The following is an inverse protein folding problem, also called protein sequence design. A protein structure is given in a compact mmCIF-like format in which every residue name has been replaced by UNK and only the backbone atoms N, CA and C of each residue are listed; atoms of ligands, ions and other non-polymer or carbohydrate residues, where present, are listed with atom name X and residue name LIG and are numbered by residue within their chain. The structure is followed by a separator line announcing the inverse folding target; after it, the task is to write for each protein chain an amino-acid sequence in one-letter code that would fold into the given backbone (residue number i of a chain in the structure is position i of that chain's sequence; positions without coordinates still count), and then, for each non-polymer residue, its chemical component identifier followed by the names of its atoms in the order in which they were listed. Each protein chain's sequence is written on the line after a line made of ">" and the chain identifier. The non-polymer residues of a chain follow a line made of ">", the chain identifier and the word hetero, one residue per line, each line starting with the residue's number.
data_IF_383051328917
#
_entry.id   IF_383051328917
#
_cell.length_a   1.000
_cell.length_b   1.000
_cell.length_c   1.000
_cell.angle_alpha   90.00
_cell.angle_beta   90.00
_cell.angle_gamma   90.00
#
_symmetry.space_group_name_H-M   'P 1'
#
loop_
_entity.id
_entity.type
_entity.pdbx_description
1 polymer ?
#
# COMPACT_ATOMS: atom_id res chain seq x y z
N UNK A 1 14.03 -28.30 -4.76
CA UNK A 1 13.76 -27.29 -5.91
C UNK A 1 12.09 -27.02 -6.32
N UNK A 2 11.20 -28.42 -5.70
CA UNK A 2 9.97 -27.70 -6.08
C UNK A 2 9.72 -26.81 -4.59
N UNK A 3 9.72 -26.51 -3.20
CA UNK A 3 9.37 -26.21 -2.47
C UNK A 3 9.10 -24.64 -2.46
N UNK A 4 9.78 -23.75 -3.18
CA UNK A 4 9.70 -22.34 -3.47
C UNK A 4 8.93 -21.81 -4.20
N UNK A 5 8.10 -22.85 -5.28
CA UNK A 5 6.82 -22.08 -6.35
C UNK A 5 5.52 -22.21 -5.27
N UNK A 6 5.48 -22.32 -4.44
CA UNK A 6 3.99 -22.36 -3.91
C UNK A 6 3.61 -21.28 -2.85
N UNK A 7 5.23 -20.91 -2.70
CA UNK A 7 5.03 -19.88 -1.34
C UNK A 7 5.36 -18.22 -2.38
N UNK A 8 5.31 -18.00 -3.46
CA UNK A 8 5.77 -16.88 -3.81
C UNK A 8 5.12 -16.35 -4.85
N UNK A 9 4.27 -17.24 -5.56
CA UNK A 9 3.37 -17.37 -7.05
C UNK A 9 2.01 -17.18 -6.43
N UNK A 10 1.10 -15.91 -6.57
CA UNK A 10 0.07 -15.94 -7.21
C UNK A 10 -0.29 -16.60 -8.59
N UNK A 11 -1.77 -17.55 -7.90
CA UNK A 11 -1.92 -18.86 -8.66
C UNK A 11 -2.85 -18.24 -10.01
N UNK A 12 -3.39 -16.99 -9.87
CA UNK A 12 -4.52 -16.84 -10.35
C UNK A 12 -4.33 -14.74 -9.83
N UNK A 13 -5.14 -14.00 -10.60
CA UNK A 13 -5.64 -12.91 -10.66
C UNK A 13 -6.91 -12.16 -9.32
N UNK A 14 -7.28 -13.46 -9.08
CA UNK A 14 -8.63 -13.25 -8.01
C UNK A 14 -7.55 -12.28 -6.79
N UNK A 15 -6.85 -12.21 -6.27
CA UNK A 15 -6.65 -11.30 -5.37
C UNK A 15 -6.21 -9.55 -6.31
N UNK A 16 -5.70 -9.95 -7.40
CA UNK A 16 -6.06 -8.25 -7.34
C UNK A 16 -7.13 -7.77 -8.37
N UNK A 17 -7.85 -8.86 -8.71
CA UNK A 17 -9.86 -8.43 -8.78
C UNK A 17 -10.57 -8.16 -7.53
N UNK A 18 -10.11 -9.03 -6.32
CA UNK A 18 -10.77 -8.66 -5.08
C UNK A 18 -10.45 -7.00 -4.45
N UNK A 19 -9.56 -6.40 -4.89
CA UNK A 19 -8.98 -4.75 -4.59
C UNK A 19 -10.40 -4.12 -4.82
N UNK A 20 -11.30 -4.47 -6.06
CA UNK A 20 -12.50 -3.30 -6.29
C UNK A 20 -13.72 -3.94 -5.10
N UNK A 21 -13.41 -4.63 -4.49
CA UNK A 21 -14.26 -4.82 -3.54
C UNK A 21 -14.47 -4.56 -1.92
N UNK A 22 -12.85 -4.20 -1.78
CA UNK A 22 -13.12 -3.36 -0.53
C UNK A 22 -13.69 -2.23 -0.25
N UNK A 23 -14.89 -2.35 0.82
CA UNK A 23 -15.79 -0.95 0.61
C UNK A 23 -15.00 0.10 1.98
N UNK A 24 -14.19 -0.47 2.67
CA UNK A 24 -13.12 0.40 4.32
C UNK A 24 -12.63 1.20 3.00
N UNK A 25 -12.60 2.60 4.18
CA UNK A 25 -11.90 3.77 4.17
C UNK A 25 -10.44 2.92 3.98
N UNK A 26 -9.18 3.17 3.40
CA UNK A 26 -8.05 2.38 2.76
C UNK A 26 -7.07 3.35 2.46
N UNK A 27 -6.00 3.77 3.75
CA UNK A 27 -4.36 3.84 3.30
C UNK A 27 -3.63 2.80 2.29
N UNK A 28 -2.91 3.46 1.28
CA UNK A 28 -1.92 3.02 0.76
C UNK A 28 -0.44 4.06 0.61
N UNK A 29 0.45 3.66 1.25
CA UNK A 29 1.57 4.46 2.24
C UNK A 29 2.67 3.41 1.28
N UNK A 30 3.88 4.52 0.25
CA UNK A 30 4.79 4.07 -0.62
C UNK A 30 6.19 4.81 0.39
N UNK A 31 7.37 4.45 0.28
CA UNK A 31 8.16 5.83 -0.04
C UNK A 31 8.89 5.81 -1.61
N UNK A 32 9.13 7.19 -1.42
CA UNK A 32 9.42 7.60 -2.62
C UNK A 32 10.36 6.79 -3.50
N UNK A 33 11.39 6.32 -2.93
CA UNK A 33 12.61 5.78 -3.16
C UNK A 33 12.52 3.79 -3.70
N UNK A 34 11.30 3.74 -3.34
CA UNK A 34 10.82 2.31 -3.12
C UNK A 34 10.37 1.93 -4.44
N UNK A 35 11.19 2.44 -5.77
CA UNK A 35 10.47 2.27 -6.79
C UNK A 35 9.90 1.49 -7.65
N UNK A 36 10.19 -0.05 -6.94
CA UNK A 36 9.57 -1.16 -7.74
C UNK A 36 8.34 -1.36 -7.31
N UNK A 37 8.12 -0.52 -6.10
CA UNK A 37 6.69 -0.48 -5.77
C UNK A 37 5.90 0.67 -5.80
N UNK A 38 6.18 1.80 -6.59
CA UNK A 38 5.48 2.70 -6.91
C UNK A 38 3.99 2.34 -7.79
N UNK A 39 4.47 1.69 -8.50
CA UNK A 39 3.12 1.89 -9.81
C UNK A 39 2.52 0.47 -9.19
N UNK A 40 2.73 -0.24 -8.57
CA UNK A 40 2.15 -1.41 -7.50
C UNK A 40 1.00 -0.94 -6.79
N UNK A 41 1.51 0.62 -5.48
CA UNK A 41 0.57 1.19 -4.83
C UNK A 41 -0.11 2.12 -5.47
N UNK A 42 -0.11 2.54 -6.91
CA UNK A 42 -0.39 3.40 -7.54
C UNK A 42 -1.71 2.72 -8.23
N UNK A 43 -1.40 1.51 -8.98
CA UNK A 43 -2.71 0.51 -8.94
C UNK A 43 -3.31 0.23 -8.42
N UNK A 44 -2.96 -0.02 -6.81
CA UNK A 44 -3.50 -0.19 -5.85
C UNK A 44 -5.08 0.78 -5.11
N UNK A 45 -4.39 1.81 -5.37
CA UNK A 45 -5.21 3.06 -4.86
C UNK A 45 -5.59 4.33 -5.89
N UNK A 46 -5.93 3.32 -7.41
CA UNK A 46 -6.46 3.35 -8.49
C UNK A 46 -7.81 2.41 -9.00
N UNK A 47 -7.73 1.17 -7.77
CA UNK A 47 -8.82 -0.13 -7.78
C UNK A 47 -9.49 0.00 -6.75
N UNK A 48 -8.97 0.31 -5.52
CA UNK A 48 -9.79 0.46 -4.33
C UNK A 48 -10.64 1.67 -4.45
N UNK A 49 -11.88 1.78 -4.31
CA UNK A 49 -13.04 2.40 -4.20
C UNK A 49 -12.33 3.46 -2.58
N UNK A 50 -12.42 4.41 -3.26
CA UNK A 50 -11.97 5.82 -1.99
C UNK A 50 -10.63 5.56 -0.88
N UNK A 51 -9.61 4.93 -1.82
CA UNK A 51 -8.40 4.77 -1.07
C UNK A 51 -7.73 6.19 -1.30
N UNK A 52 -7.13 6.41 -0.31
CA UNK A 52 -5.99 7.64 -0.34
C UNK A 52 -4.28 6.74 -0.39
N UNK A 53 -3.95 7.16 -1.43
CA UNK A 53 -2.21 6.90 -1.36
C UNK A 53 -1.66 8.38 -0.97
N UNK A 54 -0.61 7.72 -0.50
CA UNK A 54 0.57 9.00 0.71
C UNK A 54 1.52 8.03 -0.26
N UNK A 55 2.81 9.18 -0.38
CA UNK A 55 4.02 8.60 -0.93
C UNK A 55 4.76 9.59 -0.26
N UNK A 56 6.12 9.12 0.61
CA UNK A 56 6.78 9.59 1.77
C UNK A 56 8.06 10.01 1.18
N UNK A 57 8.18 11.62 1.00
CA UNK A 57 9.82 11.95 0.69
C UNK A 57 10.74 11.25 1.43
N UNK A 58 11.82 11.06 0.62
CA UNK A 58 12.89 10.44 1.48
C UNK A 58 13.07 9.19 1.83
N UNK A 59 12.15 8.32 1.40
CA UNK A 59 11.79 6.84 2.22
C UNK A 59 12.00 6.06 1.30
N UNK A 60 12.32 5.00 1.71
CA UNK A 60 12.20 3.42 0.61
C UNK A 60 11.33 2.30 0.99
N UNK A 61 11.79 1.06 1.11
CA UNK A 61 10.83 -0.26 1.05
C UNK A 61 10.55 0.37 2.59
N UNK A 62 11.39 0.27 3.53
CA UNK A 62 11.07 0.97 5.18
C UNK A 62 10.59 1.70 5.42
N UNK A 63 9.46 2.82 4.86
CA UNK A 63 9.68 3.87 5.19
C UNK A 63 9.07 4.56 6.60
N UNK A 64 8.61 3.65 7.35
CA UNK A 64 8.52 3.70 9.27
C UNK A 64 9.13 3.95 9.36
N UNK A 65 10.74 3.64 9.57
CA UNK A 65 12.31 3.44 9.75
C UNK A 65 13.07 4.53 9.01
N UNK A 66 12.65 4.76 8.00
CA UNK A 66 13.03 5.95 7.21
C UNK A 66 13.19 6.96 7.54
N UNK A 67 11.57 7.39 7.57
CA UNK A 67 10.75 8.65 8.03
C UNK A 67 9.74 8.91 8.61
N UNK A 68 10.05 7.80 9.94
CA UNK A 68 8.96 7.85 11.23
C UNK A 68 8.40 8.82 11.36
N UNK A 69 8.39 9.88 11.41
CA UNK A 69 7.56 11.53 11.46
C UNK A 69 6.65 11.39 10.46
N UNK A 70 7.07 11.35 9.08
CA UNK A 70 6.07 11.72 7.91
C UNK A 70 5.14 10.29 8.20
N UNK A 71 5.19 8.94 8.11
CA UNK A 71 5.28 7.99 8.30
C UNK A 71 3.77 8.12 9.00
N UNK A 72 4.32 8.40 10.72
CA UNK A 72 2.98 8.34 11.22
C UNK A 72 2.42 9.60 11.23
N UNK A 73 2.58 10.64 10.74
CA UNK A 73 1.76 11.59 10.97
C UNK A 73 0.80 11.18 9.51
N UNK A 74 0.91 10.42 8.56
CA UNK A 74 -0.47 10.04 7.32
C UNK A 74 -0.72 9.25 7.96
N UNK A 75 -0.57 8.15 8.70
CA UNK A 75 -1.42 7.12 9.39
C UNK A 75 -2.16 7.91 10.37
N UNK A 76 -1.86 8.61 11.24
CA UNK A 76 -2.95 9.77 12.37
C UNK A 76 -3.81 10.35 11.25
N UNK A 77 -3.43 10.89 10.54
CA UNK A 77 -3.97 12.01 9.93
C UNK A 77 -5.30 11.10 9.01
N UNK A 78 -5.05 9.85 8.27
CA UNK A 78 -5.80 8.89 7.77
C UNK A 78 -7.13 8.45 8.81
N UNK A 79 -6.19 7.87 10.02
CA UNK A 79 -7.14 7.46 11.07
C UNK A 79 -7.92 8.79 11.70
N UNK A 80 -7.55 10.00 11.59
CA UNK A 80 -8.13 10.94 12.56
C UNK A 80 -9.68 11.83 10.86
N UNK A 81 -9.75 11.29 9.92
CA UNK A 81 -10.83 11.40 8.98
C UNK A 81 -11.36 10.40 9.06
N UNK A 82 -11.44 9.07 9.63
CA UNK A 82 -12.45 7.92 9.71
C UNK A 82 -13.91 8.45 10.75
N UNK A 83 -14.92 8.30 10.41
CA UNK A 83 -15.86 8.62 11.57
C UNK A 83 -15.90 7.65 12.05
N UNK A 84 -16.29 7.96 12.95
CA UNK A 84 -16.69 7.51 14.73
C UNK A 84 -17.13 6.39 14.92
#
# INVERSE_FOLDING_TARGET
>A
AKAARGMLAQFNDSVIRSLEQIEVATLVLVGANDEPFLGATDYMANKIPGATKVVIPGAGHASNLDQPAAFDAAVREFLGSLPG
#
